data_IF_720476688060
#
_entry.id   IF_720476688060
#
_cell.length_a   1.000
_cell.length_b   1.000
_cell.length_c   1.000
_cell.angle_alpha   90.00
_cell.angle_beta   90.00
_cell.angle_gamma   90.00
#
_symmetry.space_group_name_H-M   'P 1'
#
loop_
_entity.id
_entity.type
_entity.pdbx_description
1 polymer ?
#
# COMPACT_ATOMS: atom_id res chain seq x y z
N UNK A 1 4.28 -0.34 -15.79
CA UNK A 1 3.53 -0.22 -13.95
C UNK A 1 2.27 -0.48 -14.53
N UNK A 2 2.18 -1.45 -13.63
CA UNK A 2 0.22 -1.55 -12.86
C UNK A 2 -0.15 -0.22 -12.62
N UNK A 3 -1.68 0.26 -13.24
CA UNK A 3 -1.66 1.40 -13.10
C UNK A 3 -3.68 1.30 -13.18
N UNK A 4 -4.25 1.16 -12.41
CA UNK A 4 -5.61 1.08 -12.35
C UNK A 4 -6.62 2.54 -12.69
N UNK A 5 -7.33 2.13 -13.48
CA UNK A 5 -7.84 3.06 -14.61
C UNK A 5 -8.66 4.44 -13.79
N UNK A 6 -8.27 5.49 -14.17
CA UNK A 6 -8.37 6.63 -13.14
C UNK A 6 -9.90 6.47 -12.91
N UNK A 7 -10.44 6.54 -11.78
CA UNK A 7 -11.59 7.22 -11.65
C UNK A 7 -12.63 5.82 -11.04
N UNK A 8 -12.08 4.09 -11.36
CA UNK A 8 -12.57 3.22 -10.99
C UNK A 8 -12.92 3.13 -9.64
N UNK A 9 -14.01 2.66 -9.03
CA UNK A 9 -13.09 2.73 -7.39
C UNK A 9 -12.99 1.74 -7.08
N UNK A 10 -12.55 1.27 -5.95
CA UNK A 10 -12.19 -0.41 -5.19
C UNK A 10 -13.59 -1.05 -4.72
N UNK A 11 -13.69 -1.99 -5.93
CA UNK A 11 -15.15 -2.92 -5.44
C UNK A 11 -14.65 -3.05 -4.08
N UNK A 12 -15.59 -3.66 -3.34
CA UNK A 12 -15.68 -4.58 -1.51
C UNK A 12 -14.97 -3.50 -0.94
N UNK A 13 -14.86 -2.21 -0.96
CA UNK A 13 -13.72 -1.53 -0.06
C UNK A 13 -15.26 -0.17 0.41
N UNK A 14 -14.99 0.41 1.47
CA UNK A 14 -15.50 1.72 1.95
C UNK A 14 -15.00 2.52 1.30
N UNK A 15 -15.55 4.12 1.21
CA UNK A 15 -14.71 4.89 0.57
C UNK A 15 -13.69 5.64 1.29
N UNK A 16 -13.81 5.23 2.44
CA UNK A 16 -12.08 6.02 3.15
C UNK A 16 -11.02 4.48 2.93
N UNK A 17 -11.36 3.40 3.02
CA UNK A 17 -10.36 2.69 2.40
C UNK A 17 -10.01 2.37 0.78
N UNK A 18 -11.04 2.71 0.04
CA UNK A 18 -10.95 3.34 -1.19
C UNK A 18 -9.91 4.09 -1.86
N UNK A 19 -9.86 5.37 -0.59
CA UNK A 19 -9.13 6.42 -0.24
C UNK A 19 -7.58 5.63 -0.13
N UNK A 20 -7.40 5.22 0.68
CA UNK A 20 -6.36 5.03 1.31
C UNK A 20 -5.70 3.90 0.25
N UNK A 21 -6.51 3.20 -0.33
CA UNK A 21 -5.60 2.08 -1.56
C UNK A 21 -5.23 2.64 -2.44
N UNK A 22 -6.22 3.77 -2.55
CA UNK A 22 -5.48 5.41 -3.94
C UNK A 22 -4.31 5.84 -3.40
N UNK A 23 -4.18 5.88 -2.74
CA UNK A 23 -2.96 6.67 -1.82
C UNK A 23 -1.65 5.88 -2.03
N UNK A 24 -1.85 4.47 -1.69
CA UNK A 24 -0.82 3.72 -1.88
C UNK A 24 -0.80 3.24 -3.15
N UNK A 25 -1.42 3.19 -3.86
CA UNK A 25 -0.90 2.95 -5.09
C UNK A 25 0.05 3.66 -6.15
N UNK A 26 -1.01 5.13 -5.64
CA UNK A 26 -0.10 6.78 -6.02
C UNK A 26 1.18 6.73 -5.62
N UNK A 27 1.74 6.39 -4.30
CA UNK A 27 2.96 5.57 -3.47
C UNK A 27 3.76 4.45 -4.10
N UNK A 28 3.24 3.85 -4.92
CA UNK A 28 3.42 2.07 -5.39
C UNK A 28 3.70 2.47 -6.95
N UNK A 29 3.69 4.40 -7.24
CA UNK A 29 4.44 3.98 -9.08
C UNK A 29 5.98 3.64 -9.29
N UNK A 30 6.72 3.78 -8.08
CA UNK A 30 8.60 2.89 -7.63
C UNK A 30 8.81 1.63 -7.34
N UNK A 31 7.17 1.00 -7.01
CA UNK A 31 7.33 -0.24 -6.55
C UNK A 31 7.10 -0.65 -4.81
N UNK A 32 6.78 0.59 -4.39
CA UNK A 32 6.96 1.11 -2.87
C UNK A 32 8.78 1.53 -2.99
N UNK A 33 9.47 1.62 -3.44
CA UNK A 33 11.19 1.85 -3.48
C UNK A 33 11.48 2.48 -2.13
N UNK A 34 12.35 2.70 -1.45
CA UNK A 34 12.52 3.35 -0.57
C UNK A 34 13.43 4.60 -0.91
N UNK A 35 12.35 6.13 -0.51
CA UNK A 35 13.19 7.14 -0.99
C UNK A 35 12.67 7.93 0.69
N UNK A 36 13.38 9.41 0.29
CA UNK A 36 13.26 10.03 1.71
C UNK A 36 10.99 10.19 2.19
N UNK A 37 10.88 10.04 0.88
CA UNK A 37 9.33 10.68 0.60
C UNK A 37 8.26 9.17 1.02
N UNK A 38 8.69 8.44 0.66
CA UNK A 38 7.94 7.23 1.30
C UNK A 38 8.26 6.57 2.46
N UNK A 39 9.62 6.75 2.72
CA UNK A 39 10.27 6.67 4.15
C UNK A 39 9.12 7.68 5.50
N UNK A 40 8.62 8.52 5.02
CA UNK A 40 8.05 9.03 5.67
C UNK A 40 6.97 9.38 5.76
N UNK A 41 6.37 9.02 4.82
CA UNK A 41 4.71 8.78 4.42
C UNK A 41 4.69 7.28 4.66
N UNK A 42 5.05 6.43 4.14
CA UNK A 42 4.20 5.15 4.11
C UNK A 42 3.59 4.54 5.66
N UNK A 43 4.74 4.74 6.40
CA UNK A 43 4.39 4.09 8.12
C UNK A 43 3.34 4.74 7.86
N UNK A 44 2.59 5.61 8.24
CA UNK A 44 1.83 6.48 8.40
C UNK A 44 0.44 6.54 7.81
N UNK A 45 0.69 5.85 6.12
CA UNK A 45 -0.48 5.35 5.71
C UNK A 45 -0.93 4.25 5.98
N UNK A 46 0.10 3.40 6.48
CA UNK A 46 -0.22 1.81 6.52
C UNK A 46 -0.96 2.04 8.11
N UNK A 47 -0.53 2.63 8.81
CA UNK A 47 -1.50 3.00 10.03
C UNK A 47 -2.95 3.48 9.92
N UNK A 48 -3.12 4.34 9.42
CA UNK A 48 -4.33 4.76 9.02
C UNK A 48 -5.30 3.61 8.01
N UNK A 49 -4.68 2.59 7.64
CA UNK A 49 -5.48 1.42 6.86
C UNK A 49 -5.23 0.27 8.02
N UNK A 50 -4.58 0.47 8.85
CA UNK A 50 -4.79 -0.79 10.49
C UNK A 50 -6.10 0.15 10.91
N UNK A 51 -6.29 1.77 11.15
CA UNK A 51 -7.25 2.27 12.12
C UNK A 51 -8.44 1.96 11.32
N UNK A 52 -8.28 2.17 9.90
CA UNK A 52 -9.51 1.53 8.91
C UNK A 52 -9.76 0.18 8.98
N UNK A 53 -9.78 -0.50 9.59
CA UNK A 53 -9.70 -1.94 9.37
C UNK A 53 -9.24 -2.90 8.36
N UNK A 54 -8.14 -2.11 7.33
CA UNK A 54 -7.43 -2.70 6.45
C UNK A 54 -6.44 -3.30 6.72
N UNK A 55 -6.43 -4.53 6.39
CA UNK A 55 -5.30 -5.30 6.73
C UNK A 55 -4.34 -5.88 5.80
N UNK A 56 -2.74 -5.80 5.83
CA UNK A 56 -1.68 -5.90 4.54
C UNK A 56 -2.20 -6.44 3.56
N UNK A 57 -2.78 -7.86 3.97
CA UNK A 57 -3.09 -9.05 3.17
C UNK A 57 -4.00 -8.68 2.27
N UNK A 58 -5.49 -7.42 2.83
CA UNK A 58 -6.39 -7.16 2.38
C UNK A 58 -5.58 -5.59 0.80
N UNK A 59 -4.70 -5.19 1.20
CA UNK A 59 -4.09 -4.02 0.80
C UNK A 59 -3.15 -5.26 -0.69
N UNK A 60 -2.79 -5.93 -0.34
CA UNK A 60 -1.91 -6.74 -0.94
C UNK A 60 -2.50 -7.21 -2.18
N UNK A 61 -3.25 -8.21 -1.94
CA UNK A 61 -4.96 -8.57 -2.67
C UNK A 61 -5.19 -7.44 -3.70
N UNK A 62 -6.03 -6.66 -3.40
CA UNK A 62 -5.90 -5.31 -4.04
C UNK A 62 -5.06 -4.58 -4.84
N UNK A 63 -3.88 -4.67 -4.70
CA UNK A 63 -2.71 -4.09 -5.79
C UNK A 63 -2.37 -4.93 -6.47
N UNK A 64 -2.55 -6.36 -5.88
CA UNK A 64 -2.44 -7.76 -7.19
C UNK A 64 -3.20 -7.58 -8.22
N UNK A 65 -4.64 -7.12 -7.79
CA UNK A 65 -5.49 -7.30 -9.19
C UNK A 65 -5.47 -6.14 -10.08
N UNK A 66 -4.71 -5.14 -9.65
CA UNK A 66 -4.35 -3.96 -10.12
C UNK A 66 -2.69 -4.12 -11.09
N UNK A 67 -2.46 -5.45 -10.94
CA UNK A 67 -1.17 -5.60 -11.86
C UNK A 67 0.54 -5.56 -11.23
N UNK A 68 0.48 -5.63 -9.64
CA UNK A 68 1.55 -5.55 -9.03
C UNK A 68 1.95 -6.51 -9.04
N UNK A 69 3.43 -6.81 -9.16
CA UNK A 69 4.18 -8.18 -9.06
C UNK A 69 4.72 -8.09 -7.85
N UNK A 70 4.96 -9.54 -7.67
CA UNK A 70 5.38 -9.96 -6.23
C UNK A 70 6.49 -9.48 -5.48
N UNK A 71 7.28 -8.67 -6.18
CA UNK A 71 8.26 -8.31 -5.83
C UNK A 71 8.14 -6.87 -5.06
N UNK A 72 7.04 -6.31 -5.53
CA UNK A 72 6.83 -4.99 -5.16
C UNK A 72 5.86 -5.21 -4.09
N UNK A 73 5.22 -5.67 -4.24
CA UNK A 73 3.92 -6.55 -2.83
C UNK A 73 4.81 -6.67 -1.60
N UNK A 74 6.24 -7.56 -1.68
CA UNK A 74 6.81 -7.91 -0.90
C UNK A 74 7.71 -6.07 -0.50
N UNK A 75 7.41 -5.51 -0.66
CA UNK A 75 8.23 -4.35 0.06
C UNK A 75 6.85 -3.72 0.57
N UNK A 76 5.70 -3.90 0.50
CA UNK A 76 4.31 -3.96 1.35
C UNK A 76 4.89 -4.61 2.93
N UNK A 77 5.42 -5.47 2.37
CA UNK A 77 5.53 -6.27 4.11
C UNK A 77 6.83 -5.76 4.68
N UNK A 78 8.08 -5.39 3.87
CA UNK A 78 8.80 -4.27 4.81
C UNK A 78 8.52 -3.27 4.80
N UNK A 79 7.52 -2.75 4.20
CA UNK A 79 7.17 -0.96 5.00
C UNK A 79 6.56 -1.46 6.40
N UNK A 80 5.45 -2.23 6.32
CA UNK A 80 4.87 -2.73 7.26
C UNK A 80 5.52 -3.49 8.96
N UNK A 81 6.63 -4.19 8.65
CA UNK A 81 7.43 -4.36 9.39
C UNK A 81 8.56 -2.86 10.07
N UNK A 82 8.38 -2.08 8.62
CA UNK A 82 9.41 -0.87 9.48
C UNK A 82 7.83 0.64 10.49
N UNK A 83 6.86 0.01 10.13
CA UNK A 83 6.17 0.38 10.80
C UNK A 83 5.69 -0.31 12.40
N UNK A 84 5.84 -1.79 12.54
CA UNK A 84 5.15 -2.14 13.49
C UNK A 84 7.00 -2.61 14.33
N UNK A 85 7.81 -2.44 13.81
CA UNK A 85 8.84 -3.16 14.47
C UNK A 85 10.27 -1.43 14.64
N UNK A 86 10.07 -0.57 14.00
CA UNK A 86 11.04 0.38 13.49
C UNK A 86 11.79 -0.11 12.80
N UNK A 87 11.75 -1.16 12.27
CA UNK A 87 13.37 -1.52 11.12
C UNK A 87 12.24 -1.95 10.08
N UNK A 88 12.86 -2.05 8.51
CA UNK A 88 12.82 -2.76 7.60
C UNK A 88 13.11 -4.26 7.81
N UNK A 89 11.96 -5.24 7.23
CA UNK A 89 11.83 -6.68 7.61
C UNK A 89 13.13 -7.46 6.38
N UNK A 90 13.56 -8.16 6.67
CA UNK A 90 14.12 -9.33 5.53
C UNK A 90 13.33 -9.10 4.15
#
# INVERSE_FOLDING_TARGET
>A
MAKKEPGTPWEGFTPEESSLLSYIDHLGNNGWARNGQTEEVMPIVLSDCAAAGLSLARIKNAMATIGYDKHSLHQLDRWESKRTTGKFGP
#
